data_IF_371023753295
#
_entry.id   IF_371023753295
#
_cell.length_a   1.000
_cell.length_b   1.000
_cell.length_c   1.000
_cell.angle_alpha   90.00
_cell.angle_beta   90.00
_cell.angle_gamma   90.00
#
_symmetry.space_group_name_H-M   'P 1'
#
loop_
_entity.id
_entity.type
_entity.pdbx_description
1 polymer ?
#
# COMPACT_ATOMS: atom_id res chain seq x y z
N UNK A 1 34.54 24.87 -8.26
CA UNK A 1 33.44 25.66 -7.60
C UNK A 1 32.22 24.57 -8.12
N UNK A 2 32.04 23.28 -7.58
CA UNK A 2 31.30 22.15 -7.51
C UNK A 2 30.63 21.70 -6.57
N UNK A 3 31.31 21.42 -5.03
CA UNK A 3 31.42 21.26 -3.76
C UNK A 3 29.78 21.93 -3.13
N UNK A 4 30.59 23.09 -2.67
CA UNK A 4 29.53 23.85 -1.96
C UNK A 4 28.20 23.71 -2.43
N UNK A 5 27.98 24.10 -3.85
CA UNK A 5 26.23 23.83 -4.36
C UNK A 5 25.61 22.69 -3.86
N UNK A 6 25.91 21.83 -4.21
CA UNK A 6 25.42 20.84 -4.20
C UNK A 6 25.11 20.15 -2.55
N UNK A 7 26.01 20.82 -1.37
CA UNK A 7 25.48 20.81 0.19
C UNK A 7 24.77 21.77 0.50
N UNK A 8 24.69 23.02 -0.45
CA UNK A 8 23.76 24.04 -0.20
C UNK A 8 22.37 23.49 -0.22
N UNK A 9 21.86 22.82 -1.49
CA UNK A 9 20.73 22.50 -2.54
C UNK A 9 20.36 20.91 -1.19
N UNK A 10 21.14 20.11 -0.69
CA UNK A 10 20.83 19.45 0.18
C UNK A 10 20.12 19.64 1.51
N UNK A 11 20.74 20.97 1.96
CA UNK A 11 20.56 21.29 3.65
C UNK A 11 19.28 21.87 2.83
N UNK A 12 19.29 22.91 1.93
CA UNK A 12 17.69 23.30 1.78
C UNK A 12 16.61 22.41 1.81
N UNK A 13 16.98 21.55 0.65
CA UNK A 13 15.76 20.22 0.43
C UNK A 13 15.19 19.32 1.86
N UNK A 14 16.31 19.26 2.42
CA UNK A 14 15.92 18.86 4.35
C UNK A 14 15.07 20.01 5.40
N UNK A 15 15.65 21.32 5.11
CA UNK A 15 15.13 22.19 5.89
C UNK A 15 13.40 22.35 5.16
N UNK A 16 13.12 22.48 3.81
CA UNK A 16 11.82 22.28 3.08
C UNK A 16 10.88 20.74 3.69
N UNK A 17 11.67 19.91 3.78
CA UNK A 17 11.03 18.31 3.88
C UNK A 17 10.91 18.48 5.66
N UNK A 18 11.59 19.16 6.27
CA UNK A 18 11.04 19.46 7.63
C UNK A 18 9.90 20.46 8.13
N UNK A 19 9.99 21.43 7.32
CA UNK A 19 9.11 21.84 6.87
C UNK A 19 8.00 21.74 7.02
N UNK A 20 7.68 20.75 5.71
CA UNK A 20 6.47 19.97 5.29
C UNK A 20 6.16 18.88 6.21
N UNK A 21 7.17 18.32 6.96
CA UNK A 21 6.20 17.41 8.05
C UNK A 21 5.80 18.13 9.43
N UNK A 22 6.46 19.28 9.48
CA UNK A 22 5.48 19.80 10.38
C UNK A 22 4.40 20.45 10.00
N UNK A 23 4.01 20.90 8.76
CA UNK A 23 3.38 21.09 8.81
C UNK A 23 1.66 20.06 8.06
N UNK A 24 2.23 19.14 8.04
CA UNK A 24 1.65 17.62 8.08
C UNK A 24 1.26 17.27 6.79
N UNK A 25 2.09 17.90 5.68
CA UNK A 25 2.20 17.22 4.79
C UNK A 25 2.80 15.74 4.28
N UNK A 26 1.70 14.94 4.02
CA UNK A 26 1.73 13.43 3.34
C UNK A 26 2.76 13.23 2.55
N UNK A 27 3.87 12.76 2.21
CA UNK A 27 4.92 12.67 1.57
C UNK A 27 4.61 11.23 0.92
N UNK A 28 4.50 11.50 -0.38
CA UNK A 28 4.89 9.82 -1.13
C UNK A 28 3.18 9.86 -2.02
N UNK A 29 3.08 8.70 -2.86
CA UNK A 29 2.13 8.45 -3.44
C UNK A 29 0.75 8.03 -2.74
N UNK A 30 -0.39 8.73 -3.04
CA UNK A 30 -1.65 8.39 -2.70
C UNK A 30 -2.19 7.07 -2.01
N UNK A 31 -1.83 6.62 -0.64
CA UNK A 31 -2.52 4.98 -0.74
C UNK A 31 -4.51 4.92 -1.58
N UNK A 32 -4.15 3.88 -2.44
CA UNK A 32 -5.89 3.29 -2.89
C UNK A 32 -6.51 3.44 -1.94
N UNK A 33 -7.53 4.31 -2.09
CA UNK A 33 -8.50 3.80 -1.33
C UNK A 33 -9.50 2.53 -1.48
N UNK A 34 -9.53 1.56 -0.39
CA UNK A 34 -10.02 0.41 -0.62
C UNK A 34 -11.76 0.77 -0.81
N UNK A 35 -12.35 -0.44 -1.95
CA UNK A 35 -13.20 0.09 -2.70
C UNK A 35 -14.53 -0.89 -1.23
N UNK A 36 -15.86 -0.24 -1.37
CA UNK A 36 -16.23 -0.61 0.03
C UNK A 36 -16.71 -2.37 -0.43
N UNK A 37 -16.68 -2.85 -2.08
CA UNK A 37 -17.29 -4.15 -2.36
C UNK A 37 -16.03 -5.15 -2.14
N UNK A 38 -14.75 -4.16 -1.71
CA UNK A 38 -13.59 -5.41 -1.59
C UNK A 38 -14.22 -6.54 -0.39
N UNK A 39 -15.04 -5.62 0.95
CA UNK A 39 -15.21 -6.74 1.55
C UNK A 39 -15.36 -7.91 1.40
N UNK A 40 -17.02 -7.98 0.58
CA UNK A 40 -17.45 -9.06 0.01
C UNK A 40 -16.90 -9.77 -0.54
N UNK A 41 -15.45 -9.03 -1.64
CA UNK A 41 -14.61 -9.80 -2.64
C UNK A 41 -13.61 -10.35 -1.70
N UNK A 42 -13.47 -9.93 -0.71
CA UNK A 42 -12.73 -10.71 0.45
C UNK A 42 -13.09 -11.86 1.24
N UNK A 43 -14.27 -11.67 1.72
CA UNK A 43 -15.55 -12.88 2.36
C UNK A 43 -15.28 -14.10 1.32
N UNK A 44 -15.64 -13.77 -0.20
CA UNK A 44 -15.57 -14.85 -1.30
C UNK A 44 -13.77 -15.65 -1.26
N UNK A 45 -13.37 -14.43 -1.46
CA UNK A 45 -11.99 -15.44 -1.22
C UNK A 45 -11.88 -16.15 -0.44
N UNK A 46 -11.84 -15.72 0.91
CA UNK A 46 -11.54 -16.03 2.35
C UNK A 46 -12.67 -17.51 2.30
N UNK A 47 -13.44 -17.47 1.51
CA UNK A 47 -14.29 -19.17 1.38
C UNK A 47 -13.65 -19.94 0.28
N UNK A 48 -12.87 -18.88 -0.47
CA UNK A 48 -12.35 -20.38 -1.56
C UNK A 48 -13.10 -20.16 -2.43
N UNK A 49 -14.02 -19.46 -2.76
CA UNK A 49 -14.97 -19.16 -3.83
C UNK A 49 -14.14 -18.40 -5.31
N UNK A 50 -13.36 -17.29 -5.40
CA UNK A 50 -12.66 -16.92 -6.02
C UNK A 50 -11.15 -16.92 -5.83
N UNK A 51 -10.37 -17.38 -6.79
CA UNK A 51 -9.15 -16.77 -6.77
C UNK A 51 -8.43 -15.25 -6.26
N UNK A 52 -7.07 -15.25 -5.67
CA UNK A 52 -7.10 -13.33 -5.42
C UNK A 52 -6.84 -12.88 -6.88
N UNK A 53 -6.51 -13.52 -8.17
CA UNK A 53 -6.40 -12.96 -9.42
C UNK A 53 -8.11 -12.43 -9.65
N UNK A 54 -9.05 -13.23 -9.33
CA UNK A 54 -10.05 -12.62 -10.06
C UNK A 54 -10.82 -12.10 -8.72
N UNK A 55 -10.87 -11.70 -7.75
CA UNK A 55 -10.94 -10.80 -6.63
C UNK A 55 -10.33 -9.51 -6.83
N UNK A 56 -9.29 -9.15 -7.71
CA UNK A 56 -8.40 -7.95 -8.33
C UNK A 56 -9.52 -7.84 -9.28
N UNK A 57 -9.63 -8.62 -10.12
CA UNK A 57 -10.39 -8.11 -11.28
C UNK A 57 -11.76 -7.85 -11.21
N UNK A 58 -12.19 -7.97 -10.20
CA UNK A 58 -13.43 -7.75 -9.96
C UNK A 58 -13.78 -6.35 -9.04
N UNK A 59 -12.39 -5.80 -8.40
CA UNK A 59 -12.25 -4.52 -7.74
C UNK A 59 -11.45 -3.67 -8.86
N UNK A 60 -11.24 -4.02 -10.30
CA UNK A 60 -10.57 -3.35 -11.32
C UNK A 60 -8.79 -2.98 -10.44
N UNK A 61 -8.50 -3.83 -9.67
CA UNK A 61 -7.28 -3.72 -9.05
C UNK A 61 -6.11 -4.57 -9.30
N UNK A 62 -4.93 -4.30 -9.19
CA UNK A 62 -3.66 -5.27 -9.08
C UNK A 62 -4.02 -6.53 -8.21
N UNK A 63 -3.55 -7.57 -8.73
CA UNK A 63 -3.51 -8.73 -7.24
C UNK A 63 -2.55 -8.24 -6.38
N UNK A 64 -1.50 -7.36 -6.67
CA UNK A 64 -0.67 -6.75 -5.46
C UNK A 64 -1.74 -6.12 -4.58
N UNK A 65 -2.65 -4.65 -5.38
CA UNK A 65 -3.14 -3.70 -4.54
C UNK A 65 -4.20 -4.92 -3.72
N UNK A 66 -5.44 -5.82 -4.25
CA UNK A 66 -5.83 -6.85 -3.58
C UNK A 66 -5.52 -7.80 -2.52
N UNK A 67 -3.80 -8.11 -2.47
CA UNK A 67 -2.94 -8.69 -1.52
C UNK A 67 -2.92 -7.39 -0.33
N UNK A 68 -2.38 -6.35 -0.68
CA UNK A 68 -2.18 -4.86 0.06
C UNK A 68 -3.04 -4.97 1.10
N UNK A 69 -4.21 -5.16 0.59
CA UNK A 69 -5.49 -4.93 0.89
C UNK A 69 -6.21 -5.71 2.44
N UNK A 70 -5.96 -7.29 1.75
CA UNK A 70 -6.20 -8.40 2.46
C UNK A 70 -5.37 -8.04 3.96
N UNK A 71 -3.87 -7.89 3.82
CA UNK A 71 -3.37 -7.67 5.15
C UNK A 71 -3.88 -6.26 5.94
N UNK A 72 -4.19 -5.60 4.88
CA UNK A 72 -4.42 -4.48 6.10
C UNK A 72 -5.69 -4.05 6.41
N UNK A 73 -6.70 -5.11 6.04
CA UNK A 73 -7.85 -5.39 6.56
C UNK A 73 -7.95 -6.62 7.57
N UNK A 74 -6.59 -7.33 7.51
CA UNK A 74 -7.12 -8.63 8.43
C UNK A 74 -7.66 -9.67 7.92
N UNK A 75 -7.72 -9.94 6.68
CA UNK A 75 -8.73 -11.30 5.82
C UNK A 75 -7.37 -12.34 5.57
N UNK A 76 -6.05 -12.58 6.38
CA UNK A 76 -5.42 -13.37 6.30
C UNK A 76 -6.02 -14.74 6.23
N UNK A 77 -5.18 -15.99 5.34
CA UNK A 77 -5.72 -17.01 5.77
C UNK A 77 -4.75 -17.77 6.50
N UNK A 78 -5.19 -18.51 7.73
CA UNK A 78 -4.26 -19.29 8.54
C UNK A 78 -4.12 -20.40 7.55
N UNK A 79 -2.95 -20.24 6.73
CA UNK A 79 -1.90 -21.65 6.41
C UNK A 79 -1.49 -21.94 7.08
N UNK A 80 -1.91 -22.70 8.56
CA UNK A 80 -1.60 -23.69 8.95
C UNK A 80 -1.38 -25.31 8.50
N UNK A 81 -0.09 -25.07 7.37
CA UNK A 81 -0.30 -26.93 6.80
C UNK A 81 1.43 -26.53 5.98
N UNK A 82 2.28 -26.48 7.37
CA UNK A 82 3.79 -26.87 6.40
C UNK A 82 3.75 -28.15 7.73
N UNK A 83 2.84 -29.26 7.20
CA UNK A 83 3.59 -30.65 7.67
C UNK A 83 4.69 -30.98 6.91
N UNK A 84 6.09 -30.76 7.22
CA UNK A 84 6.81 -31.60 6.66
C UNK A 84 7.04 -33.16 7.74
#
# INVERSE_FOLDING_TARGET
MTQIERENIKQRQMEGIREAKKKGIKFGRSKKEIPKEFDDVAKRWRNNKISLRNGAKQLNASHTTFSNWIKEKGYMKDNKKRDF
#
